data_IF_604231128795
#
_entry.id   IF_604231128795
#
_cell.length_a   1.000
_cell.length_b   1.000
_cell.length_c   1.000
_cell.angle_alpha   90.00
_cell.angle_beta   90.00
_cell.angle_gamma   90.00
#
_symmetry.space_group_name_H-M   'P 1'
#
loop_
_entity.id
_entity.type
_entity.pdbx_description
1 polymer ?
#
# COMPACT_ATOMS: atom_id res chain seq x y z
N UNK A 1 0.90 -0.40 -12.09
CA UNK A 1 1.12 -0.31 -13.66
C UNK A 1 2.09 0.80 -14.09
N UNK A 2 2.58 0.60 -15.01
CA UNK A 2 3.95 0.70 -15.64
C UNK A 2 3.47 1.55 -17.24
N UNK A 3 4.53 2.54 -18.08
CA UNK A 3 4.50 3.09 -19.51
C UNK A 3 5.69 3.04 -19.89
N UNK A 4 6.45 1.93 -19.72
CA UNK A 4 7.60 1.99 -19.68
C UNK A 4 7.69 1.90 -21.95
N UNK A 5 6.54 1.65 -22.56
CA UNK A 5 6.68 2.13 -23.99
C UNK A 5 6.65 3.23 -24.31
N UNK A 6 5.70 3.82 -23.91
CA UNK A 6 5.24 5.26 -24.35
C UNK A 6 6.69 5.91 -23.59
N UNK A 7 7.14 5.85 -22.65
CA UNK A 7 8.62 6.42 -21.99
C UNK A 7 9.86 6.35 -22.97
N UNK A 8 9.91 5.11 -23.89
CA UNK A 8 10.20 5.06 -24.28
C UNK A 8 10.57 5.25 -25.87
N UNK A 9 9.60 5.39 -26.21
CA UNK A 9 8.68 6.11 -27.87
C UNK A 9 9.52 7.60 -27.55
N UNK A 10 8.73 8.53 -26.56
CA UNK A 10 9.20 9.83 -26.39
C UNK A 10 10.64 9.59 -26.07
N UNK A 11 11.41 9.21 -25.35
CA UNK A 11 12.55 9.70 -25.30
C UNK A 11 13.36 9.46 -26.70
N UNK A 12 13.24 8.38 -27.36
CA UNK A 12 13.55 8.26 -28.73
C UNK A 12 13.32 8.57 -29.97
N UNK A 13 12.12 9.85 -29.63
CA UNK A 13 11.12 10.55 -30.93
C UNK A 13 10.68 9.42 -31.81
N UNK A 14 10.38 7.96 -31.49
CA UNK A 14 9.81 7.27 -32.07
C UNK A 14 8.13 7.15 -32.12
N UNK A 15 7.81 7.09 -33.00
CA UNK A 15 6.62 7.25 -32.84
C UNK A 15 5.51 5.49 -33.01
N UNK A 16 4.40 5.08 -32.96
CA UNK A 16 4.51 4.17 -33.12
C UNK A 16 4.30 3.05 -34.54
N UNK A 17 4.01 3.86 -35.55
CA UNK A 17 4.46 3.01 -36.70
C UNK A 17 5.90 2.63 -36.89
N UNK A 18 6.55 3.61 -36.71
CA UNK A 18 8.04 2.99 -36.70
C UNK A 18 8.52 1.89 -35.70
N UNK A 19 8.06 1.80 -34.58
CA UNK A 19 8.47 1.01 -33.41
C UNK A 19 7.70 -0.57 -33.92
N UNK A 20 6.51 -0.05 -34.81
CA UNK A 20 5.65 -1.11 -35.40
C UNK A 20 6.51 -1.93 -36.71
N UNK A 21 7.17 -0.79 -37.55
CA UNK A 21 8.11 -1.72 -38.35
C UNK A 21 9.54 -2.31 -37.62
N UNK A 22 10.09 -1.69 -36.60
CA UNK A 22 11.12 -2.45 -36.61
C UNK A 22 11.11 -3.88 -35.71
N UNK A 23 9.49 -3.64 -35.38
CA UNK A 23 8.74 -5.30 -35.16
C UNK A 23 8.40 -5.99 -35.89
N UNK A 24 8.29 -5.66 -36.96
CA UNK A 24 7.81 -6.65 -38.06
C UNK A 24 6.06 -6.58 -37.70
N UNK A 25 5.41 -6.04 -36.96
CA UNK A 25 4.04 -6.26 -36.76
C UNK A 25 3.36 -4.96 -36.89
N UNK A 26 1.86 -5.10 -36.95
CA UNK A 26 1.20 -4.29 -37.20
C UNK A 26 1.01 -2.86 -35.78
N UNK A 27 0.61 -1.73 -36.34
CA UNK A 27 0.56 -0.69 -35.53
C UNK A 27 -0.57 -0.81 -34.80
N UNK A 28 -1.35 -1.60 -34.81
CA UNK A 28 -2.83 -2.08 -33.79
C UNK A 28 -1.96 -3.15 -32.80
N UNK A 29 -1.15 -3.70 -33.23
CA UNK A 29 -0.18 -4.61 -32.24
C UNK A 29 0.16 -3.87 -31.67
N UNK A 30 1.21 -2.87 -31.43
CA UNK A 30 1.78 -2.05 -30.55
C UNK A 30 0.95 -1.02 -29.74
N UNK A 31 -0.53 -0.86 -30.11
CA UNK A 31 -1.15 -0.46 -29.91
C UNK A 31 -1.99 -1.22 -28.32
N UNK A 32 -2.05 -2.39 -28.70
CA UNK A 32 -2.57 -3.55 -27.89
C UNK A 32 -1.04 -3.54 -26.62
N UNK A 33 0.05 -3.32 -27.45
CA UNK A 33 1.50 -3.59 -26.05
C UNK A 33 0.56 -2.74 -25.42
N UNK A 34 0.81 -1.54 -25.47
CA UNK A 34 1.08 -0.16 -24.73
C UNK A 34 -0.37 -0.77 -23.81
N UNK A 35 -1.55 -1.05 -24.20
CA UNK A 35 -2.86 -1.68 -23.29
C UNK A 35 -2.74 -2.09 -22.44
N UNK A 36 -1.83 -3.56 -22.69
CA UNK A 36 -1.57 -4.80 -22.12
C UNK A 36 -0.62 -4.37 -21.01
N UNK A 37 0.61 -3.25 -21.31
CA UNK A 37 0.99 -2.67 -20.12
C UNK A 37 0.55 -2.27 -19.20
N UNK A 38 -0.58 -0.89 -19.40
CA UNK A 38 -0.81 -0.42 -18.79
C UNK A 38 -1.98 -1.34 -17.87
N UNK A 39 -2.06 -2.62 -18.54
CA UNK A 39 -3.88 -3.53 -17.54
C UNK A 39 -2.34 -4.18 -17.17
N UNK A 40 -1.63 -4.33 -16.96
CA UNK A 40 -0.09 -5.08 -15.88
C UNK A 40 -0.11 -6.92 -16.89
N UNK A 41 -0.76 -7.09 -18.33
CA UNK A 41 -1.09 -8.06 -18.66
C UNK A 41 -0.08 -8.60 -19.99
N UNK A 42 0.84 -7.29 -19.87
CA UNK A 42 1.86 -7.61 -20.90
C UNK A 42 3.11 -8.92 -20.58
N UNK A 43 3.09 -9.74 -21.42
CA UNK A 43 4.02 -10.67 -21.22
C UNK A 43 5.49 -9.84 -20.68
N UNK A 44 6.52 -10.26 -20.04
CA UNK A 44 7.95 -10.02 -20.28
C UNK A 44 8.70 -10.31 -21.51
N UNK A 45 8.34 -10.81 -21.59
CA UNK A 45 9.60 -11.36 -22.89
C UNK A 45 8.84 -10.52 -24.48
N UNK A 46 7.53 -10.12 -24.14
CA UNK A 46 6.96 -9.38 -25.45
C UNK A 46 7.86 -7.43 -24.48
N UNK A 47 7.35 -7.55 -23.71
CA UNK A 47 8.12 -5.86 -23.13
C UNK A 47 9.56 -6.07 -23.48
N UNK A 48 10.38 -6.79 -23.51
CA UNK A 48 11.44 -6.63 -23.61
C UNK A 48 11.71 -6.77 -24.83
N UNK A 49 10.99 -7.20 -25.91
CA UNK A 49 11.38 -7.24 -27.09
C UNK A 49 10.79 -5.82 -27.80
N UNK A 50 10.18 -5.07 -27.20
CA UNK A 50 9.62 -3.96 -27.77
C UNK A 50 10.87 -2.65 -27.43
N UNK A 51 11.37 -3.30 -25.66
CA UNK A 51 12.32 -2.12 -25.29
C UNK A 51 13.35 -2.18 -26.31
N UNK A 52 13.94 -3.31 -26.51
CA UNK A 52 14.99 -3.28 -27.40
C UNK A 52 14.58 -3.19 -28.72
N UNK A 53 13.38 -3.18 -29.44
CA UNK A 53 13.48 -2.60 -30.71
C UNK A 53 13.56 -1.20 -30.47
N UNK A 54 13.49 -0.35 -29.47
CA UNK A 54 13.78 1.05 -29.48
C UNK A 54 15.21 1.73 -28.95
N UNK A 55 15.97 0.45 -28.65
CA UNK A 55 17.42 0.68 -27.89
C UNK A 55 17.69 0.62 -26.82
N UNK A 56 16.42 0.48 -25.99
CA UNK A 56 16.36 0.54 -24.26
C UNK A 56 16.41 -1.39 -23.91
N UNK A 57 17.57 -1.32 -22.88
CA UNK A 57 17.29 -2.65 -22.28
C UNK A 57 16.55 -2.74 -20.69
N UNK A 58 15.79 -3.83 -20.45
CA UNK A 58 14.91 -4.15 -19.41
C UNK A 58 16.01 -5.23 -18.15
N UNK A 59 16.30 -4.69 -17.11
CA UNK A 59 16.58 -4.89 -16.34
C UNK A 59 15.66 -5.80 -15.36
N UNK A 60 15.15 -7.41 -15.07
CA UNK A 60 14.73 -7.90 -14.30
C UNK A 60 15.42 -8.53 -12.94
N UNK A 61 15.27 -7.64 -12.08
CA UNK A 61 16.02 -8.38 -10.99
C UNK A 61 14.94 -9.26 -9.85
N UNK A 62 15.19 -10.49 -9.89
CA UNK A 62 14.47 -10.96 -8.39
C UNK A 62 14.80 -11.46 -7.16
N UNK A 63 14.25 -10.08 -6.42
CA UNK A 63 14.75 -9.44 -5.01
C UNK A 63 13.63 -10.62 -4.26
N UNK A 64 14.72 -11.44 -3.49
CA UNK A 64 14.15 -11.92 -2.37
C UNK A 64 12.66 -11.22 -1.59
N UNK A 65 11.48 -11.94 -2.05
CA UNK A 65 10.45 -11.46 -1.02
C UNK A 65 10.61 -11.26 0.45
N UNK A 66 11.80 -10.21 0.69
CA UNK A 66 11.46 -9.58 1.84
C UNK A 66 9.40 -9.38 2.63
N UNK A 67 9.50 -9.96 3.22
CA UNK A 67 8.32 -9.93 4.09
C UNK A 67 8.08 -8.16 4.34
N UNK A 68 7.71 -7.57 3.11
CA UNK A 68 7.52 -6.43 3.36
C UNK A 68 6.20 -7.21 3.17
N UNK A 69 4.92 -7.01 4.11
CA UNK A 69 3.82 -6.92 4.20
C UNK A 69 3.84 -6.03 3.69
N UNK A 70 3.44 -5.63 2.50
CA UNK A 70 2.92 -4.95 1.47
C UNK A 70 1.20 -5.33 2.01
N UNK A 71 0.61 -4.63 2.41
CA UNK A 71 -0.98 -4.34 2.80
C UNK A 71 -1.83 -4.92 1.86
N UNK A 72 -2.18 -6.14 1.76
CA UNK A 72 -2.82 -6.93 0.43
C UNK A 72 -3.93 -5.86 0.53
N UNK A 73 -4.65 -5.90 -0.75
CA UNK A 73 -5.69 -5.03 -1.76
C UNK A 73 -6.88 -5.13 -0.95
N UNK A 74 -7.26 -6.57 -0.55
CA UNK A 74 -7.82 -7.05 0.58
C UNK A 74 -7.32 -7.60 1.86
N UNK A 75 -7.74 -6.64 3.15
CA UNK A 75 -7.91 -7.53 4.52
C UNK A 75 -7.88 -8.77 4.97
N UNK A 76 -6.86 -9.23 4.96
CA UNK A 76 -6.56 -11.26 5.00
C UNK A 76 -7.34 -11.72 6.66
N UNK A 77 -8.29 -10.82 6.82
CA UNK A 77 -8.96 -11.62 8.45
C UNK A 77 -10.79 -11.68 7.84
N UNK A 78 -10.78 -13.31 8.92
CA UNK A 78 -12.13 -13.53 8.17
C UNK A 78 -13.47 -12.82 8.96
N UNK A 79 -13.04 -12.25 9.81
CA UNK A 79 -14.37 -11.26 10.78
C UNK A 79 -14.39 -10.27 10.19
N UNK A 80 -15.22 -9.52 10.27
CA UNK A 80 -15.80 -7.98 9.43
C UNK A 80 -15.13 -6.88 10.30
N UNK A 81 -14.99 -7.43 12.01
CA UNK A 81 -14.50 -6.85 12.81
C UNK A 81 -12.88 -5.99 12.69
N UNK A 82 -12.36 -7.09 12.44
CA UNK A 82 -10.63 -6.73 12.29
C UNK A 82 -10.16 -6.45 10.82
N UNK A 83 -11.51 -6.41 9.61
CA UNK A 83 -10.83 -5.99 8.53
C UNK A 83 -11.21 -4.74 8.50
N UNK A 84 -12.28 -3.90 8.91
CA UNK A 84 -12.62 -3.24 9.42
C UNK A 84 -11.49 -1.84 10.28
N UNK A 85 -11.31 -2.89 11.41
CA UNK A 85 -10.32 -2.08 12.21
C UNK A 85 -8.66 -2.06 11.41
N UNK A 86 -8.62 -2.84 10.37
CA UNK A 86 -6.71 -2.97 9.68
C UNK A 86 -7.39 -1.84 8.76
N UNK A 87 -8.66 -1.51 8.19
CA UNK A 87 -8.90 -0.82 7.18
C UNK A 87 -8.82 0.75 7.74
N UNK A 88 -9.13 1.01 9.09
CA UNK A 88 -9.48 2.47 9.86
C UNK A 88 -7.35 2.57 9.80
N UNK A 89 -7.02 1.29 10.55
CA UNK A 89 -5.19 1.81 10.56
C UNK A 89 -4.72 2.19 9.69
N UNK A 90 -4.83 1.71 8.38
CA UNK A 90 -4.36 2.08 7.06
C UNK A 90 -4.45 3.46 6.71
N UNK A 91 -5.84 3.88 6.86
CA UNK A 91 -6.54 5.39 6.83
C UNK A 91 -5.26 6.07 7.90
N UNK A 92 -4.93 5.68 9.13
CA UNK A 92 -4.08 6.42 9.95
C UNK A 92 -2.87 6.53 9.57
N UNK A 93 -2.30 4.98 9.11
CA UNK A 93 -0.54 5.07 8.27
C UNK A 93 -0.72 6.28 7.26
N UNK A 94 -1.92 6.51 6.27
CA UNK A 94 -1.45 7.97 5.36
C UNK A 94 -1.10 9.21 6.05
N UNK A 95 -2.44 8.90 7.20
CA UNK A 95 -2.41 10.66 7.94
C UNK A 95 -0.82 10.96 8.83
N UNK A 96 -0.40 9.71 8.89
CA UNK A 96 1.03 9.50 9.88
C UNK A 96 1.86 9.78 9.00
N UNK A 97 2.03 9.50 7.82
CA UNK A 97 3.03 9.82 6.38
C UNK A 97 2.64 11.06 6.37
N UNK A 98 1.42 11.51 5.80
CA UNK A 98 1.79 13.13 5.92
C UNK A 98 2.05 14.29 7.14
N UNK A 99 1.60 13.68 8.00
CA UNK A 99 2.05 14.59 9.37
C UNK A 99 1.73 14.10 10.52
N UNK A 100 2.79 12.83 10.64
CA UNK A 100 3.40 12.49 12.07
C UNK A 100 3.26 13.27 13.63
N UNK A 101 3.56 14.41 13.52
CA UNK A 101 3.29 15.06 14.85
C UNK A 101 1.84 15.24 15.13
N UNK A 102 0.53 15.84 14.21
CA UNK A 102 -0.07 16.11 14.18
C UNK A 102 -1.14 14.71 14.60
N UNK A 103 -0.75 13.74 14.16
CA UNK A 103 -1.58 12.65 14.69
C UNK A 103 -0.70 11.89 15.89
N UNK A 104 0.12 12.10 16.14
CA UNK A 104 1.20 11.58 17.61
C UNK A 104 0.27 12.51 18.61
N UNK A 105 0.21 13.85 18.62
CA UNK A 105 -0.26 15.03 19.86
C UNK A 105 -1.26 14.26 20.53
N UNK A 106 -1.95 13.51 20.11
CA UNK A 106 -3.45 13.27 20.69
C UNK A 106 -3.18 11.89 21.58
N UNK A 107 -1.88 11.45 21.26
CA UNK A 107 -1.75 9.60 21.85
C UNK A 107 -1.80 9.28 23.04
N UNK A 108 -0.92 10.33 23.86
CA UNK A 108 -0.73 9.89 25.09
C UNK A 108 -1.82 10.67 25.85
N UNK A 109 -2.84 11.45 25.30
CA UNK A 109 -3.79 11.59 26.26
C UNK A 109 -5.07 10.58 26.09
N UNK A 110 -5.29 10.06 24.57
CA UNK A 110 -6.23 9.13 24.60
C UNK A 110 -5.78 7.74 25.22
N UNK A 111 -4.56 7.22 25.04
CA UNK A 111 -4.14 6.44 26.16
C UNK A 111 -4.54 6.29 27.50
N UNK A 112 -4.32 7.39 28.00
CA UNK A 112 -4.63 8.04 29.62
C UNK A 112 -6.39 7.80 30.06
N UNK A 113 -6.86 8.07 29.12
CA UNK A 113 -8.39 8.01 28.77
C UNK A 113 -9.09 6.33 28.93
N UNK A 114 -8.27 6.06 28.22
CA UNK A 114 -7.89 4.37 28.10
C UNK A 114 -7.93 3.79 29.03
N UNK A 115 -7.47 4.22 29.86
CA UNK A 115 -6.64 3.35 31.12
C UNK A 115 -7.50 3.62 32.31
N UNK A 116 -8.52 4.20 32.23
CA UNK A 116 -9.30 4.33 33.18
C UNK A 116 -10.71 3.38 33.29
N UNK A 117 -10.65 2.93 31.97
CA UNK A 117 -11.40 1.71 31.39
C UNK A 117 -10.56 0.20 31.38
N UNK A 118 -9.92 0.25 30.67
CA UNK A 118 -8.91 -0.93 30.20
C UNK A 118 -8.52 -1.51 31.69
N UNK A 119 -8.39 -2.93 31.94
CA UNK A 119 -7.49 -3.28 33.66
C UNK A 119 -7.20 -4.70 32.91
N UNK A 120 -6.12 -5.08 34.01
CA UNK A 120 -5.85 -6.42 33.87
C UNK A 120 -4.50 -6.85 32.71
N UNK A 121 -4.69 -7.56 31.99
CA UNK A 121 -3.38 -8.07 31.05
C UNK A 121 -3.39 -6.75 29.63
N UNK A 122 -4.64 -6.65 29.35
CA UNK A 122 -5.02 -5.83 28.47
C UNK A 122 -4.58 -4.22 28.21
N UNK A 123 -4.52 -3.42 29.46
CA UNK A 123 -3.25 -2.48 29.77
C UNK A 123 -1.97 -2.77 29.36
N UNK A 124 -1.01 -3.85 28.95
CA UNK A 124 -0.04 -3.88 28.76
C UNK A 124 0.11 -3.14 27.11
N UNK A 125 -1.02 -3.60 25.91
CA UNK A 125 -1.43 -3.18 24.69
C UNK A 125 -1.51 -1.22 24.29
N UNK A 126 -1.81 -0.80 26.10
CA UNK A 126 -1.56 0.90 25.80
C UNK A 126 0.13 0.87 26.49
N UNK A 127 0.35 0.36 27.15
CA UNK A 127 1.92 0.87 27.33
C UNK A 127 2.91 0.61 25.84
N UNK A 128 2.38 -0.59 25.32
CA UNK A 128 2.95 -1.02 24.04
C UNK A 128 2.84 0.50 22.99
N UNK A 129 1.60 0.62 22.82
CA UNK A 129 0.98 1.85 21.74
C UNK A 129 1.82 3.36 21.95
N UNK A 130 2.36 3.48 23.84
CA UNK A 130 3.12 4.78 24.09
C UNK A 130 4.65 4.29 23.31
N UNK A 131 4.83 2.94 23.68
CA UNK A 131 6.32 2.62 23.22
C UNK A 131 6.32 2.70 21.34
N UNK A 132 5.51 2.23 20.59
CA UNK A 132 5.45 2.37 19.23
C UNK A 132 5.07 3.91 18.65
N UNK A 133 4.72 5.00 19.27
CA UNK A 133 4.45 6.37 19.33
C UNK A 133 6.14 7.03 19.22
N UNK A 134 6.70 6.50 19.94
CA UNK A 134 7.99 7.13 19.85
C UNK A 134 9.12 6.29 19.31
N UNK A 135 8.49 4.98 18.54
CA UNK A 135 9.25 4.37 17.86
C UNK A 135 9.52 5.06 16.47
N UNK A 136 10.46 4.79 15.35
CA UNK A 136 10.75 4.89 13.69
C UNK A 136 8.82 4.55 13.08
N UNK A 137 8.49 5.63 12.62
CA UNK A 137 7.85 5.57 11.42
C UNK A 137 7.31 4.35 11.15
N UNK A 138 8.57 3.54 10.62
CA UNK A 138 8.35 2.02 9.72
C UNK A 138 7.81 1.31 10.62
N UNK A 139 8.09 1.12 11.99
CA UNK A 139 8.51 0.27 12.69
C UNK A 139 6.56 0.43 13.33
N UNK A 140 6.47 1.17 13.78
CA UNK A 140 4.93 1.50 14.03
C UNK A 140 3.95 1.50 13.08
N UNK A 141 4.20 1.68 11.55
CA UNK A 141 3.55 1.26 10.60
C UNK A 141 3.30 -0.49 10.15
N UNK A 142 4.48 -0.54 10.66
CA UNK A 142 4.47 -2.18 10.06
C UNK A 142 3.74 -2.86 11.31
N UNK A 143 4.00 -2.52 12.61
CA UNK A 143 3.31 -2.99 13.85
C UNK A 143 2.14 -2.83 13.78
N UNK A 144 1.41 -1.50 13.45
CA UNK A 144 0.06 -1.37 13.82
C UNK A 144 -0.72 -2.16 11.94
N UNK A 145 -0.13 -2.63 11.04
CA UNK A 145 -0.65 -2.88 10.20
C UNK A 145 -0.32 -4.56 9.60
N UNK A 146 0.12 -4.83 10.92
CA UNK A 146 0.61 -6.49 11.35
C UNK A 146 -0.76 -7.57 10.85
N UNK A 147 -1.01 -8.65 9.82
CA UNK A 147 -1.37 -9.86 10.24
C UNK A 147 -1.83 -11.00 10.98
N UNK A 148 -0.72 -10.85 12.38
CA UNK A 148 -0.78 -11.40 13.38
C UNK A 148 -1.49 -11.24 14.60
N UNK A 149 -1.99 -12.21 15.08
CA UNK A 149 -2.94 -11.84 16.50
C UNK A 149 -2.71 -10.93 17.51
N UNK A 150 -1.57 -10.50 17.48
CA UNK A 150 -0.70 -9.24 18.10
C UNK A 150 -1.29 -8.22 17.76
N UNK A 151 -1.14 -7.88 16.26
CA UNK A 151 -1.56 -6.90 15.93
C UNK A 151 -3.08 -6.59 15.69
N UNK A 152 -3.75 -7.57 15.23
CA UNK A 152 -5.14 -7.59 15.57
C UNK A 152 -5.63 -6.81 16.92
N UNK A 153 -5.11 -8.10 17.85
CA UNK A 153 -5.29 -7.21 19.54
C UNK A 153 -5.13 -5.69 19.73
N UNK A 154 -3.67 -5.26 19.21
CA UNK A 154 -3.28 -4.19 19.47
C UNK A 154 -4.35 -2.72 18.79
N UNK A 155 -5.28 -3.55 17.71
CA UNK A 155 -6.21 -2.93 16.99
C UNK A 155 -7.49 -2.33 17.81
N UNK A 156 -7.74 -3.41 18.24
CA UNK A 156 -8.88 -3.53 19.19
C UNK A 156 -8.59 -2.32 20.68
N UNK A 157 -7.69 -1.81 20.82
CA UNK A 157 -7.24 -0.59 21.84
C UNK A 157 -6.59 0.59 21.14
N UNK A 158 -7.17 1.09 20.00
CA UNK A 158 -5.92 1.82 19.09
C UNK A 158 -6.19 3.32 19.88
N UNK A 159 -5.35 4.06 20.20
CA UNK A 159 -5.57 5.27 20.29
C UNK A 159 -5.54 6.57 19.61
N UNK A 160 -6.06 5.83 18.49
CA UNK A 160 -6.34 6.74 17.29
C UNK A 160 -7.25 7.39 16.60
N UNK A 161 -8.33 7.31 17.80
CA UNK A 161 -9.83 7.94 18.18
C UNK A 161 -9.66 9.48 17.45
N UNK A 162 -10.64 9.65 16.26
CA UNK A 162 -10.51 10.77 15.56
C UNK A 162 -9.56 11.58 15.44
N UNK A 163 -8.36 10.78 14.83
CA UNK A 163 -7.54 11.14 13.60
C UNK A 163 -8.14 11.25 12.34
N UNK A 164 -8.88 10.38 12.02
CA UNK A 164 -9.92 10.34 10.78
C UNK A 164 -11.15 10.87 11.08
N UNK A 165 -11.08 11.57 9.75
CA UNK A 165 -12.40 12.47 9.61
C UNK A 165 -13.70 11.33 9.32
N UNK A 166 -14.66 11.42 9.68
CA UNK A 166 -15.96 11.15 9.34
C UNK A 166 -16.12 10.32 7.52
N UNK A 167 -15.95 11.41 6.58
CA UNK A 167 -15.48 10.94 5.28
C UNK A 167 -14.23 9.72 5.21
N UNK A 168 -13.25 9.81 5.73
CA UNK A 168 -12.28 8.95 5.67
C UNK A 168 -12.55 7.46 6.25
N UNK A 169 -12.97 7.56 7.54
CA UNK A 169 -13.38 6.60 8.35
C UNK A 169 -14.75 5.49 7.57
N UNK A 170 -15.44 6.45 7.01
CA UNK A 170 -16.74 5.55 6.23
C UNK A 170 -16.16 4.90 4.96
N UNK A 171 -14.92 5.67 4.50
CA UNK A 171 -14.40 5.41 3.13
C UNK A 171 -13.74 4.08 3.58
N UNK A 172 -13.27 4.12 4.65
CA UNK A 172 -12.07 2.80 5.40
C UNK A 172 -13.53 1.71 5.48
N UNK A 173 -14.34 1.72 6.15
CA UNK A 173 -14.94 1.02 6.21
C UNK A 173 -15.86 0.14 5.43
N UNK A 174 -16.02 1.22 3.46
CA UNK A 174 -16.76 0.58 2.58
C UNK A 174 -15.34 0.05 2.02
N UNK A 175 -14.32 -0.10 1.93
CA UNK A 175 -13.06 -0.81 1.69
C UNK A 175 -12.96 -2.59 2.39
N UNK A 176 -13.16 -2.18 3.40
CA UNK A 176 -13.52 -3.55 4.14
C UNK A 176 -14.83 -4.11 4.23
N UNK A 177 -15.87 -3.98 2.96
CA UNK A 177 -16.72 -4.81 2.80
C UNK A 177 -16.95 -5.06 1.59
N UNK A 178 -15.95 -4.77 0.52
CA UNK A 178 -15.59 -5.04 -0.54
C UNK A 178 -14.40 -6.34 -0.58
N UNK A 179 -13.66 -6.17 0.44
CA UNK A 179 -12.85 -7.38 0.73
C UNK A 179 -13.45 -8.51 1.37
#
# INVERSE_FOLDING_TARGET
MTDLIERSLARHGVGVRELARRLEVTPGAVTMYKRSEREGTIGVGTLDRVLAALGDTATIDARPRERRVHPSVRAPFPRREDRVAYELHRAVAKRLLDDRDAVMANVPRQVGRMRERVHGGASRLLDEWLELAEAPLGRLVETMLGEDQHAIDLRQLSPFMGVLTEAERLAAIQRASVA
#
